data_IF_723917193107
#
_entry.id   IF_723917193107
#
_cell.length_a   1.000
_cell.length_b   1.000
_cell.length_c   1.000
_cell.angle_alpha   90.00
_cell.angle_beta   90.00
_cell.angle_gamma   90.00
#
_symmetry.space_group_name_H-M   'P 1'
#
loop_
_entity.id
_entity.type
_entity.pdbx_description
1 polymer ?
#
# COMPACT_ATOMS: atom_id res chain seq x y z
N UNK A 1 22.73 -2.24 -17.46
CA UNK A 1 22.04 -3.02 -16.16
C UNK A 1 21.64 -2.40 -15.60
N UNK A 2 21.86 -1.27 -15.11
CA UNK A 2 21.02 -0.15 -14.05
C UNK A 2 19.49 -0.02 -14.85
N UNK A 3 19.28 -0.03 -15.92
CA UNK A 3 17.74 -0.12 -16.16
C UNK A 3 16.59 -1.53 -15.87
N UNK A 4 17.57 -2.54 -16.13
CA UNK A 4 16.51 -4.12 -15.87
C UNK A 4 16.52 -3.80 -14.50
N UNK A 5 17.72 -3.26 -13.50
CA UNK A 5 17.12 -3.07 -12.33
C UNK A 5 16.22 -2.63 -11.77
N UNK A 6 15.69 -1.32 -12.55
CA UNK A 6 14.97 -0.24 -12.30
C UNK A 6 13.83 -0.87 -12.78
N UNK A 7 13.14 -2.05 -13.29
CA UNK A 7 12.40 -2.72 -13.68
C UNK A 7 11.80 -3.56 -12.62
N UNK A 8 12.71 -4.31 -12.60
CA UNK A 8 13.12 -5.62 -11.70
C UNK A 8 12.34 -5.17 -9.78
N UNK A 9 13.27 -3.71 -9.82
CA UNK A 9 12.76 -3.21 -8.30
C UNK A 9 11.10 -2.79 -8.23
N UNK A 10 10.70 -2.39 -9.57
CA UNK A 10 8.86 -1.65 -9.63
C UNK A 10 8.31 -2.87 -9.54
N UNK A 11 8.50 -3.65 -9.99
CA UNK A 11 7.62 -5.27 -9.80
C UNK A 11 7.79 -6.03 -8.47
N UNK A 12 9.35 -5.99 -8.46
CA UNK A 12 9.27 -6.37 -6.61
C UNK A 12 8.56 -5.69 -5.48
N UNK A 13 8.62 -4.32 -6.07
CA UNK A 13 8.02 -3.64 -4.85
C UNK A 13 5.97 -4.30 -4.71
N UNK A 14 5.57 -4.21 -6.17
CA UNK A 14 4.45 -4.82 -6.40
C UNK A 14 4.37 -6.41 -5.55
N UNK A 15 5.33 -7.11 -5.71
CA UNK A 15 5.06 -8.99 -4.96
C UNK A 15 4.93 -8.44 -3.81
N UNK A 16 5.67 -7.51 -3.48
CA UNK A 16 6.26 -7.21 -1.49
C UNK A 16 4.90 -6.43 -1.34
N UNK A 17 4.28 -5.63 -2.01
CA UNK A 17 2.98 -5.31 -1.24
C UNK A 17 1.72 -6.50 -1.63
N UNK A 18 1.55 -7.18 -2.57
CA UNK A 18 0.70 -7.79 -3.07
C UNK A 18 0.73 -9.67 -1.95
N UNK A 19 1.66 -9.41 -1.12
CA UNK A 19 2.13 -10.49 0.19
C UNK A 19 1.68 -9.82 1.09
N UNK A 20 1.49 -8.67 1.06
CA UNK A 20 1.38 -7.54 2.94
C UNK A 20 0.24 -7.90 2.33
N UNK A 21 -0.34 -7.47 1.46
CA UNK A 21 -2.20 -7.00 1.43
C UNK A 21 -2.61 -8.95 1.35
N UNK A 22 -1.80 -9.38 1.37
CA UNK A 22 -2.48 -11.10 1.59
C UNK A 22 -2.48 -11.86 2.76
N UNK A 23 -1.55 -11.22 3.23
CA UNK A 23 -1.22 -11.81 5.12
C UNK A 23 -2.15 -10.63 5.69
N UNK A 24 -2.33 -9.33 5.63
CA UNK A 24 -3.50 -8.91 5.90
C UNK A 24 -4.58 -9.14 6.29
N UNK A 25 -5.20 -9.29 4.98
CA UNK A 25 -6.51 -9.62 4.65
C UNK A 25 -6.72 -11.56 5.18
N UNK A 26 -5.81 -12.29 5.36
CA UNK A 26 -5.88 -13.49 5.79
C UNK A 26 -5.95 -13.04 7.38
N UNK A 27 -5.05 -12.67 8.06
CA UNK A 27 -5.07 -12.29 9.78
C UNK A 27 -5.79 -11.59 9.93
N UNK A 28 -6.54 -10.47 9.34
CA UNK A 28 -7.09 -9.18 9.39
C UNK A 28 -8.22 -10.09 10.34
N UNK A 29 -8.82 -11.31 10.70
CA UNK A 29 -9.96 -11.34 11.30
C UNK A 29 -9.29 -12.35 12.78
N UNK A 30 -8.10 -12.31 12.90
CA UNK A 30 -7.65 -12.26 14.58
C UNK A 30 -6.31 -11.14 14.66
N UNK A 31 -6.29 -10.68 14.23
CA UNK A 31 -5.21 -9.52 14.24
C UNK A 31 -6.09 -8.20 14.77
N UNK A 32 -7.03 -8.03 14.70
CA UNK A 32 -7.41 -6.63 14.11
C UNK A 32 -9.37 -6.40 14.65
N UNK A 33 -10.08 -7.73 15.04
CA UNK A 33 -10.63 -8.08 15.95
C UNK A 33 -10.37 -7.82 16.80
N UNK A 34 -10.23 -7.03 18.27
CA UNK A 34 -9.99 -7.55 19.21
C UNK A 34 -11.55 -7.96 19.90
N UNK A 35 -11.98 -8.64 20.97
CA UNK A 35 -12.80 -8.85 20.98
C UNK A 35 -14.15 -8.33 21.26
N UNK A 36 -15.21 -8.11 20.72
CA UNK A 36 -16.20 -7.06 21.00
C UNK A 36 -16.33 -6.15 22.37
N UNK A 37 -15.31 -5.10 22.81
CA UNK A 37 -15.81 -4.48 23.67
C UNK A 37 -14.19 -3.64 24.02
N UNK A 38 -12.71 -4.14 22.94
CA UNK A 38 -11.95 -3.55 23.54
C UNK A 38 -11.29 -3.01 22.06
N UNK A 39 -12.11 -1.62 21.83
CA UNK A 39 -11.08 -0.75 21.12
C UNK A 39 -10.13 0.43 22.04
N UNK A 40 -8.98 -0.18 21.22
CA UNK A 40 -7.79 0.51 22.10
C UNK A 40 -7.17 1.64 21.22
N UNK A 41 -7.02 2.48 21.53
CA UNK A 41 -6.04 4.04 20.90
C UNK A 41 -5.45 2.81 20.51
N UNK A 42 -4.38 2.07 20.87
CA UNK A 42 -3.07 1.58 20.61
C UNK A 42 -3.40 0.58 18.81
N UNK A 43 -4.65 0.28 19.37
CA UNK A 43 -4.08 -1.45 18.02
C UNK A 43 -4.98 -0.29 16.78
N UNK A 44 -5.46 0.82 17.25
CA UNK A 44 -5.74 1.87 16.20
C UNK A 44 -4.02 2.45 15.43
N UNK A 45 -3.39 2.54 15.85
CA UNK A 45 -1.85 3.30 15.76
C UNK A 45 -1.30 2.14 15.25
N UNK A 46 -1.46 0.85 16.09
CA UNK A 46 -0.71 -0.31 15.19
C UNK A 46 -1.24 -0.30 13.58
N UNK A 47 -2.36 -0.78 13.20
CA UNK A 47 -3.02 -1.01 12.08
C UNK A 47 -2.77 0.66 11.27
N UNK A 48 -2.60 1.63 11.49
CA UNK A 48 -2.40 2.59 10.67
C UNK A 48 -0.36 2.48 10.49
N UNK A 49 -0.19 2.04 11.71
CA UNK A 49 1.67 1.70 11.09
C UNK A 49 2.04 0.40 10.61
N UNK A 50 1.30 0.02 9.93
CA UNK A 50 1.05 -1.18 9.53
C UNK A 50 1.01 -1.07 7.88
N UNK A 51 -0.43 -0.62 7.56
CA UNK A 51 -0.91 0.03 6.42
C UNK A 51 0.57 1.04 5.98
N UNK A 52 0.66 1.58 6.37
CA UNK A 52 1.79 2.90 5.99
C UNK A 52 3.15 1.88 5.28
N UNK A 53 3.62 1.33 6.45
CA UNK A 53 5.00 0.75 6.27
C UNK A 53 5.05 -0.60 5.38
N UNK A 54 3.67 -1.10 5.60
CA UNK A 54 3.67 -2.07 4.58
C UNK A 54 2.63 -2.23 3.23
N UNK A 55 2.30 -0.75 3.30
CA UNK A 55 1.08 -0.58 1.81
C UNK A 55 1.99 0.38 1.38
N UNK A 56 2.02 1.55 1.66
CA UNK A 56 2.11 2.90 1.01
C UNK A 56 3.46 3.26 0.48
N UNK A 57 5.00 2.25 1.40
CA UNK A 57 6.08 2.30 1.02
C UNK A 57 6.35 1.50 -0.29
N UNK A 58 6.27 -0.25 -0.16
CA UNK A 58 6.39 -0.62 -1.60
C UNK A 58 5.40 0.22 -2.68
N UNK A 59 4.11 0.20 -2.28
CA UNK A 59 3.34 0.94 -3.49
C UNK A 59 4.45 2.18 -4.11
N UNK A 60 4.83 2.88 -3.23
CA UNK A 60 5.40 4.79 -3.51
C UNK A 60 6.66 4.09 -3.72
N UNK A 61 7.54 2.98 -3.83
CA UNK A 61 8.64 2.39 -4.60
C UNK A 61 8.30 1.83 -5.92
N UNK A 62 6.88 1.20 -6.05
CA UNK A 62 6.72 0.98 -7.49
C UNK A 62 6.30 1.98 -8.23
N UNK A 63 6.01 2.75 -7.74
CA UNK A 63 5.63 4.65 -8.68
C UNK A 63 7.00 4.61 -8.91
N UNK A 64 7.41 5.02 -7.80
CA UNK A 64 8.51 5.85 -8.62
C UNK A 64 9.77 4.69 -9.57
N UNK A 65 10.01 4.04 -9.58
CA UNK A 65 10.91 3.16 -10.13
C UNK A 65 9.94 2.14 -11.79
N UNK A 66 8.82 2.56 -11.58
CA UNK A 66 8.15 2.25 -13.00
C UNK A 66 8.17 3.30 -13.95
N UNK A 67 8.24 4.82 -13.42
CA UNK A 67 8.14 6.10 -14.04
C UNK A 67 10.13 5.90 -14.34
N UNK A 68 11.01 5.79 -13.54
CA UNK A 68 11.74 6.33 -13.95
C UNK A 68 12.41 4.98 -15.39
N UNK A 69 11.85 3.47 -14.93
CA UNK A 69 11.69 2.28 -16.00
C UNK A 69 11.19 2.94 -17.23
N UNK A 70 10.12 3.39 -17.39
CA UNK A 70 9.22 3.78 -18.42
C UNK A 70 10.12 4.96 -19.72
N UNK A 71 11.14 5.47 -18.53
CA UNK A 71 11.25 6.66 -19.53
C UNK A 71 12.79 6.09 -19.47
N UNK A 72 13.09 5.03 -19.70
CA UNK A 72 14.52 5.20 -20.25
C UNK A 72 14.35 3.62 -21.19
N UNK A 73 13.21 3.20 -21.08
CA UNK A 73 12.91 1.67 -22.17
C UNK A 73 11.57 1.72 -22.67
N UNK A 74 11.10 1.36 -24.01
CA UNK A 74 10.68 1.03 -25.12
C UNK A 74 9.90 -0.20 -24.72
N UNK A 75 10.69 -1.24 -24.37
CA UNK A 75 10.45 -2.57 -24.88
C UNK A 75 9.96 -3.15 -23.64
N UNK A 76 9.52 -2.86 -22.37
CA UNK A 76 9.44 -3.36 -21.16
C UNK A 76 7.60 -2.89 -20.88
N UNK A 77 7.37 -1.46 -21.75
CA UNK A 77 6.25 -0.87 -21.35
C UNK A 77 4.79 -1.69 -21.31
N UNK A 78 5.06 -2.47 -22.02
CA UNK A 78 3.48 -3.94 -21.66
C UNK A 78 3.45 -4.33 -20.23
N UNK A 79 4.43 -4.49 -19.40
CA UNK A 79 4.48 -4.68 -18.23
C UNK A 79 4.44 -4.15 -17.41
N UNK A 80 5.62 -2.56 -17.62
CA UNK A 80 5.66 -1.60 -16.57
C UNK A 80 4.17 -0.58 -16.73
N UNK A 81 3.47 -0.24 -17.82
CA UNK A 81 2.24 0.33 -17.70
C UNK A 81 1.19 0.02 -16.58
N UNK A 82 1.12 -1.62 -16.61
CA UNK A 82 -0.21 -2.27 -15.82
C UNK A 82 0.08 -1.95 -14.25
N UNK A 83 1.73 -2.34 -14.28
CA UNK A 83 2.44 -1.88 -12.40
C UNK A 83 2.14 -0.74 -12.06
N UNK A 84 2.53 0.20 -13.01
CA UNK A 84 2.33 1.58 -12.68
C UNK A 84 0.99 1.95 -12.32
N UNK A 85 0.41 1.30 -12.85
CA UNK A 85 -1.69 1.52 -13.23
C UNK A 85 -1.82 1.01 -11.66
N UNK A 86 -1.57 -0.20 -11.35
CA UNK A 86 -1.87 -1.14 -10.12
C UNK A 86 -1.41 -0.05 -8.80
N UNK A 87 -0.09 0.18 -9.04
CA UNK A 87 0.37 0.97 -7.81
C UNK A 87 -0.28 2.12 -7.51
N UNK A 88 -1.08 3.06 -8.30
CA UNK A 88 -1.58 4.22 -8.22
C UNK A 88 -3.17 3.87 -8.25
N UNK A 89 -3.85 2.66 -8.48
CA UNK A 89 -4.91 2.67 -8.02
C UNK A 89 -5.11 2.31 -6.41
N UNK A 90 -4.04 1.47 -6.04
CA UNK A 90 -3.51 0.88 -4.66
C UNK A 90 -3.20 1.68 -3.79
N UNK A 91 -2.74 2.65 -4.48
CA UNK A 91 -2.05 4.37 -3.65
C UNK A 91 -3.58 4.92 -3.23
N UNK A 92 -4.22 5.51 -4.51
CA UNK A 92 -5.46 6.09 -4.76
C UNK A 92 -6.63 5.68 -3.12
N UNK A 93 -6.68 3.93 -3.11
CA UNK A 93 -7.44 3.19 -2.57
C UNK A 93 -6.86 3.91 -0.87
N UNK A 94 -5.56 3.43 -0.67
CA UNK A 94 -5.18 3.82 0.85
C UNK A 94 -5.39 5.03 1.33
N UNK A 95 -5.07 5.81 0.34
CA UNK A 95 -4.99 7.28 0.78
C UNK A 95 -6.54 7.96 1.33
N UNK A 96 -7.47 7.26 0.52
CA UNK A 96 -9.09 7.08 0.79
C UNK A 96 -9.46 6.91 1.85
N UNK A 97 -8.96 5.62 2.02
CA UNK A 97 -9.43 4.75 3.24
C UNK A 97 -8.57 5.80 4.28
N UNK A 98 -7.63 6.17 4.88
CA UNK A 98 -6.83 7.11 5.60
C UNK A 98 -7.78 8.38 5.43
N UNK A 99 -8.04 9.28 4.70
CA UNK A 99 -8.91 10.28 4.86
C UNK A 99 -10.03 10.13 5.88
N UNK A 100 -11.07 8.90 4.79
CA UNK A 100 -12.17 8.69 5.99
C UNK A 100 -12.34 8.12 7.22
N UNK A 101 -10.66 7.59 7.62
CA UNK A 101 -10.96 7.37 8.71
C UNK A 101 -10.57 8.25 9.97
N UNK A 102 -9.67 9.20 9.20
CA UNK A 102 -9.33 10.38 9.95
C UNK A 102 -10.71 11.23 10.03
N UNK A 103 -11.24 11.51 9.29
CA UNK A 103 -12.75 11.86 9.21
C UNK A 103 -13.47 11.25 10.27
N UNK A 104 -13.64 10.08 10.46
CA UNK A 104 -14.75 9.18 11.44
C UNK A 104 -14.39 9.66 12.59
N UNK A 105 -12.79 9.70 12.56
CA UNK A 105 -12.20 9.83 14.48
C UNK A 105 -12.23 11.66 14.95
N UNK A 106 -12.00 12.29 13.79
CA UNK A 106 -12.86 13.91 14.12
C UNK A 106 -14.25 13.61 14.58
N UNK A 107 -15.09 13.57 13.65
CA UNK A 107 -16.25 13.46 14.28
C UNK A 107 -16.93 13.12 15.35
N UNK A 108 -16.05 11.90 16.00
CA UNK A 108 -16.16 11.09 16.93
C UNK A 108 -15.85 12.07 18.19
N UNK A 109 -15.01 12.64 18.06
CA UNK A 109 -13.48 13.52 19.28
C UNK A 109 -14.80 14.36 19.05
N UNK A 110 -15.56 15.35 18.58
CA UNK A 110 -16.01 16.72 18.40
C UNK A 110 -17.36 16.25 18.95
N UNK A 111 -18.07 14.83 19.53
CA UNK A 111 -19.61 14.45 19.49
C UNK A 111 -19.60 14.04 20.95
#
# INVERSE_FOLDING_TARGET
>A
MKVLKNSCIAIGANIIFCIALYIYNAYMYELIYPVPGRFSTEDTIRDLTYIFFAFIIPLTIGVIFSIRALRQEKYIKILLVPNLIFSLIFLTFAGCFFILFSLVELHIYFR
#
